data_IF_356008959633
#
_entry.id   IF_356008959633
#
_cell.length_a   1.000
_cell.length_b   1.000
_cell.length_c   1.000
_cell.angle_alpha   90.00
_cell.angle_beta   90.00
_cell.angle_gamma   90.00
#
_symmetry.space_group_name_H-M   'P 1'
#
loop_
_entity.id
_entity.type
_entity.pdbx_description
1 polymer ?
#
# COMPACT_ATOMS: atom_id res chain seq x y z
N UNK A 1 -23.23 -0.89 -36.24
CA UNK A 1 -21.94 -1.08 -37.14
C UNK A 1 -21.92 -2.32 -35.90
N UNK A 2 -21.39 -3.58 -36.36
CA UNK A 2 -20.19 -4.09 -35.08
C UNK A 2 -18.72 -4.03 -35.59
N UNK A 3 -18.39 -4.07 -34.23
CA UNK A 3 -16.53 -3.89 -34.68
C UNK A 3 -16.33 -2.71 -34.33
N UNK A 4 -16.54 -1.38 -33.90
CA UNK A 4 -16.24 -0.33 -33.71
C UNK A 4 -15.15 -0.21 -32.45
N UNK A 5 -14.74 -0.03 -32.25
CA UNK A 5 -13.32 0.00 -31.05
C UNK A 5 -13.64 1.29 -30.52
N UNK A 6 -14.14 1.55 -29.06
CA UNK A 6 -14.10 2.37 -28.42
C UNK A 6 -13.82 2.98 -27.32
N UNK A 7 -13.40 4.09 -26.91
CA UNK A 7 -12.86 4.29 -25.50
C UNK A 7 -13.84 4.28 -24.48
N UNK A 8 -13.62 3.30 -23.66
CA UNK A 8 -14.52 2.78 -22.63
C UNK A 8 -14.32 3.88 -21.75
N UNK A 9 -13.68 4.74 -21.56
CA UNK A 9 -13.50 6.35 -20.37
C UNK A 9 -13.99 7.17 -20.99
N UNK A 10 -14.59 7.58 -22.01
CA UNK A 10 -15.18 8.27 -22.62
C UNK A 10 -16.44 8.02 -24.00
N UNK A 11 -16.90 6.64 -23.77
CA UNK A 11 -18.04 6.49 -25.19
C UNK A 11 -19.60 6.38 -24.62
N UNK A 12 -20.29 6.67 -25.04
CA UNK A 12 -21.80 6.82 -24.41
C UNK A 12 -22.17 5.77 -25.45
N UNK A 13 -22.57 4.09 -24.94
CA UNK A 13 -23.12 3.12 -25.62
C UNK A 13 -24.28 2.97 -25.06
N UNK A 14 -25.23 2.91 -26.05
CA UNK A 14 -26.79 2.58 -26.29
C UNK A 14 -26.72 1.00 -26.35
N UNK A 15 -27.75 0.17 -25.73
CA UNK A 15 -28.54 -1.14 -26.32
C UNK A 15 -29.52 -1.27 -26.45
N UNK A 16 -30.31 -1.07 -27.40
CA UNK A 16 -31.82 -1.17 -26.95
C UNK A 16 -32.50 -0.11 -26.38
N UNK A 17 -31.74 1.01 -26.77
CA UNK A 17 -32.05 2.41 -26.16
C UNK A 17 -31.79 2.62 -24.56
N UNK A 18 -31.19 1.64 -24.22
CA UNK A 18 -30.44 1.73 -22.75
C UNK A 18 -29.24 2.12 -22.78
N UNK A 19 -28.82 3.58 -21.94
CA UNK A 19 -27.72 3.65 -21.68
C UNK A 19 -26.53 2.87 -21.10
N UNK A 20 -25.69 1.94 -21.58
CA UNK A 20 -24.62 1.52 -20.91
C UNK A 20 -23.12 2.07 -20.05
N UNK A 21 -23.69 2.10 -19.38
CA UNK A 21 -22.44 2.90 -18.07
C UNK A 21 -21.44 1.87 -18.19
N UNK A 22 -20.37 2.45 -19.03
CA UNK A 22 -19.16 1.68 -19.55
C UNK A 22 -18.36 1.98 -18.37
N UNK A 23 -18.10 1.54 -16.95
CA UNK A 23 -17.25 2.03 -16.11
C UNK A 23 -17.25 2.84 -15.04
N UNK A 24 -18.44 3.53 -14.87
CA UNK A 24 -18.56 4.82 -14.10
C UNK A 24 -18.56 3.98 -12.60
N UNK A 25 -18.03 3.01 -12.85
CA UNK A 25 -18.15 2.03 -11.27
C UNK A 25 -16.87 1.55 -10.63
N UNK A 26 -15.83 2.05 -11.15
CA UNK A 26 -14.40 2.04 -10.30
C UNK A 26 -14.15 2.52 -9.55
N UNK A 27 -14.21 2.47 -8.09
CA UNK A 27 -13.45 3.27 -7.54
C UNK A 27 -11.76 3.33 -7.12
N UNK A 28 -11.24 3.76 -6.88
CA UNK A 28 -9.86 3.80 -6.16
C UNK A 28 -9.42 4.47 -5.08
N UNK A 29 -9.49 3.96 -3.99
CA UNK A 29 -9.46 4.68 -2.79
C UNK A 29 -8.10 4.90 -1.77
N UNK A 30 -7.71 5.33 -1.71
CA UNK A 30 -6.89 5.51 -0.36
C UNK A 30 -7.16 5.58 1.16
N UNK A 31 -7.02 4.84 2.03
CA UNK A 31 -7.37 4.44 3.13
C UNK A 31 -6.04 4.94 3.96
N UNK A 32 -5.91 5.76 4.98
CA UNK A 32 -4.50 6.31 5.92
C UNK A 32 -5.20 5.25 7.42
N UNK A 33 -4.69 4.28 7.43
CA UNK A 33 -4.91 3.10 8.32
C UNK A 33 -4.26 3.27 9.61
N UNK A 34 -5.38 3.63 10.74
CA UNK A 34 -4.76 3.96 11.63
C UNK A 34 -4.51 2.54 12.20
N UNK A 35 -3.61 2.77 13.61
CA UNK A 35 -3.21 1.63 14.21
C UNK A 35 -4.47 0.92 15.14
N UNK A 36 -4.60 -0.11 15.33
CA UNK A 36 -4.88 -1.39 15.89
C UNK A 36 -6.83 -1.79 14.94
N UNK A 37 -6.52 -1.25 13.36
CA UNK A 37 -7.58 -1.69 12.41
C UNK A 37 -6.75 -2.97 11.91
N UNK A 38 -7.36 -3.54 11.60
CA UNK A 38 -7.51 -5.28 11.00
C UNK A 38 -7.93 -5.24 9.37
N UNK A 39 -6.60 -5.39 8.74
CA UNK A 39 -6.83 -5.56 7.36
C UNK A 39 -7.73 -6.79 6.90
N UNK A 40 -9.01 -6.10 7.46
CA UNK A 40 -10.06 -7.08 6.67
C UNK A 40 -11.70 -6.06 6.58
N UNK A 41 -12.30 -6.21 5.69
CA UNK A 41 -13.49 -6.27 4.74
C UNK A 41 -14.50 -6.20 5.75
N UNK A 42 -14.61 -7.52 6.62
CA UNK A 42 -15.49 -7.62 8.04
C UNK A 42 -14.78 -8.87 9.07
N UNK A 43 -15.24 -8.15 10.16
CA UNK A 43 -14.82 -8.91 10.95
C UNK A 43 -15.41 -9.50 12.48
N UNK A 44 -15.75 -11.27 12.25
CA UNK A 44 -16.75 -11.93 12.93
C UNK A 44 -16.33 -11.89 14.55
N UNK A 45 -15.26 -11.00 15.14
CA UNK A 45 -15.09 -10.93 16.63
C UNK A 45 -15.48 -8.97 17.31
N UNK A 46 -16.41 -8.61 16.12
CA UNK A 46 -16.45 -7.00 16.40
C UNK A 46 -15.50 -5.89 16.21
N UNK A 47 -14.11 -7.11 15.88
CA UNK A 47 -12.90 -5.94 16.31
C UNK A 47 -13.00 -4.57 14.97
N UNK A 48 -12.25 -3.56 15.29
CA UNK A 48 -12.41 -2.62 13.91
C UNK A 48 -10.89 -2.78 13.18
N UNK A 49 -12.11 -2.61 12.05
CA UNK A 49 -11.70 -3.20 10.73
C UNK A 49 -11.82 -2.29 9.35
N UNK A 50 -10.57 -3.03 7.98
CA UNK A 50 -11.24 -1.46 7.03
C UNK A 50 -12.36 -1.80 6.63
N UNK A 51 -12.94 -2.72 6.26
CA UNK A 51 -14.43 -2.33 5.71
C UNK A 51 -15.15 -1.66 6.93
N UNK A 52 -15.13 -0.70 7.79
CA UNK A 52 -15.67 -0.12 8.53
C UNK A 52 -15.43 1.38 8.19
N UNK A 53 -14.19 1.94 7.26
CA UNK A 53 -14.23 3.69 7.00
C UNK A 53 -14.87 3.08 5.55
N UNK A 54 -14.99 2.16 4.41
CA UNK A 54 -16.03 2.16 3.50
C UNK A 54 -17.35 1.45 3.24
N UNK A 55 -18.46 1.46 4.40
CA UNK A 55 -19.33 0.73 4.57
C UNK A 55 -20.55 1.50 3.81
N UNK A 56 -20.32 2.71 3.36
CA UNK A 56 -20.75 3.68 2.93
C UNK A 56 -21.24 3.71 1.92
N UNK A 57 -19.89 3.15 1.03
CA UNK A 57 -19.64 3.07 -0.30
C UNK A 57 -20.95 2.27 -1.07
N UNK A 58 -21.40 2.66 -2.37
CA UNK A 58 -22.25 1.69 -3.31
C UNK A 58 -21.66 0.51 -3.74
N UNK A 59 -20.41 0.74 -4.27
CA UNK A 59 -19.67 -0.71 -4.61
C UNK A 59 -18.74 -1.27 -3.40
N UNK A 60 -18.75 -2.61 -4.32
CA UNK A 60 -18.20 -3.72 -2.98
C UNK A 60 -16.68 -3.37 -3.68
N UNK A 61 -15.90 -3.06 -2.59
CA UNK A 61 -14.69 -2.90 -2.32
C UNK A 61 -13.95 -3.92 -1.51
N UNK A 62 -12.83 -4.18 -1.99
CA UNK A 62 -11.73 -4.67 -0.98
C UNK A 62 -10.48 -4.15 -1.04
N UNK A 63 -9.17 -4.52 0.15
CA UNK A 63 -8.38 -4.07 -0.23
C UNK A 63 -7.18 -4.36 -0.83
N UNK A 64 -6.04 -3.76 -1.13
CA UNK A 64 -5.04 -3.94 -1.88
C UNK A 64 -3.86 -4.53 -0.96
N UNK A 65 -3.68 -5.82 -0.42
CA UNK A 65 -2.57 -6.43 0.44
C UNK A 65 -3.06 -5.90 1.77
N UNK A 66 -2.42 -6.15 2.62
CA UNK A 66 -2.42 -5.66 3.97
C UNK A 66 -1.34 -5.07 4.85
N UNK A 67 -1.79 -4.46 6.14
CA UNK A 67 -0.87 -3.97 6.89
C UNK A 67 -1.68 -4.89 8.00
N UNK A 68 -0.24 -4.77 9.02
CA UNK A 68 -0.84 -5.60 10.24
C UNK A 68 -1.61 -4.78 11.40
N UNK A 69 -1.92 -5.03 11.91
CA UNK A 69 -3.03 -4.47 13.02
C UNK A 69 -2.44 -3.07 13.43
N UNK A 70 -0.74 -3.49 14.02
CA UNK A 70 -0.18 -2.24 14.90
C UNK A 70 0.50 -1.55 13.78
N UNK A 71 0.44 -1.77 12.77
CA UNK A 71 0.72 -0.65 11.27
C UNK A 71 -0.10 -0.08 10.76
N UNK A 72 0.76 1.28 10.58
CA UNK A 72 -0.53 2.38 9.95
C UNK A 72 -0.20 2.43 8.65
N UNK A 73 -0.81 3.41 8.23
CA UNK A 73 -0.43 4.17 7.13
C UNK A 73 -1.06 3.93 5.33
N UNK A 74 -0.70 4.09 4.40
CA UNK A 74 -1.23 3.96 3.25
C UNK A 74 -2.25 2.24 3.08
N UNK A 75 -3.62 2.30 2.87
CA UNK A 75 -3.82 1.28 2.66
C UNK A 75 -4.93 1.16 1.11
N UNK A 76 -4.71 0.98 -0.24
CA UNK A 76 -5.47 1.06 -1.27
C UNK A 76 -6.23 -0.02 -1.01
N UNK A 77 -7.79 0.64 -1.83
CA UNK A 77 -9.32 -0.08 -1.90
C UNK A 77 -9.39 0.17 -3.07
N UNK A 78 -10.41 -0.81 -3.69
CA UNK A 78 -10.66 -0.84 -5.48
C UNK A 78 -11.42 -1.87 -5.40
N UNK A 79 -12.53 -1.47 -6.46
CA UNK A 79 -12.93 -2.89 -7.40
C UNK A 79 -12.01 -3.52 -8.35
N UNK A 80 -11.35 -2.67 -8.99
CA UNK A 80 -10.22 -3.07 -10.05
C UNK A 80 -9.78 -4.37 -9.68
N UNK A 81 -10.33 -5.63 -10.08
CA UNK A 81 -9.63 -6.80 -9.60
C UNK A 81 -8.30 -7.16 -10.35
N UNK A 82 -7.91 -6.91 -11.25
CA UNK A 82 -7.13 -6.80 -12.30
C UNK A 82 -5.79 -6.00 -11.64
N UNK A 83 -6.32 -4.53 -11.25
CA UNK A 83 -4.89 -3.57 -10.75
C UNK A 83 -4.67 -4.32 -9.39
N UNK A 84 -5.69 -4.49 -8.64
CA UNK A 84 -5.56 -4.85 -7.40
C UNK A 84 -4.52 -6.26 -7.44
N UNK A 85 -4.67 -7.04 -8.22
CA UNK A 85 -4.00 -8.65 -8.45
C UNK A 85 -2.07 -8.18 -8.87
N UNK A 86 -2.38 -7.20 -9.64
CA UNK A 86 -1.18 -6.97 -9.96
C UNK A 86 0.08 -6.07 -9.02
N UNK A 87 -0.89 -5.13 -8.20
CA UNK A 87 0.02 -4.65 -7.40
C UNK A 87 0.24 -5.36 -5.96
N UNK A 88 -0.56 -6.56 -5.93
CA UNK A 88 0.13 -7.59 -4.58
C UNK A 88 0.77 -8.57 -5.35
N UNK A 89 0.70 -8.90 -6.50
CA UNK A 89 1.52 -10.13 -6.88
C UNK A 89 3.34 -9.73 -7.13
N UNK A 90 4.21 -10.69 -6.80
CA UNK A 90 5.47 -10.31 -6.30
C UNK A 90 6.25 -10.22 -7.64
N UNK A 91 5.94 -10.63 -8.97
CA UNK A 91 6.58 -10.57 -10.02
C UNK A 91 6.48 -8.98 -10.52
N UNK A 92 5.64 -8.03 -10.02
CA UNK A 92 5.48 -6.82 -10.65
C UNK A 92 6.06 -5.85 -9.95
N UNK A 93 6.76 -6.65 -8.56
CA UNK A 93 8.01 -5.54 -7.87
C UNK A 93 7.36 -4.30 -7.55
N UNK A 94 6.38 -4.24 -6.72
CA UNK A 94 5.89 -2.59 -6.81
C UNK A 94 6.44 -2.72 -5.81
N UNK A 95 6.90 -1.58 -5.70
CA UNK A 95 7.88 -0.54 -4.52
C UNK A 95 6.85 -0.02 -3.14
N UNK A 96 7.08 -0.27 -1.70
CA UNK A 96 6.55 0.09 -0.83
C UNK A 96 7.16 0.69 0.35
N UNK A 97 6.78 2.24 0.58
CA UNK A 97 7.86 2.81 1.29
C UNK A 97 7.39 3.10 2.85
N UNK A 98 8.42 2.66 3.69
CA UNK A 98 8.16 2.61 5.20
C UNK A 98 8.68 3.52 5.92
N UNK A 99 8.34 4.35 7.15
CA UNK A 99 8.56 5.33 8.09
C UNK A 99 8.69 4.43 9.04
N UNK A 100 9.76 4.24 9.93
CA UNK A 100 10.07 3.42 10.83
C UNK A 100 11.02 4.06 11.85
N UNK A 101 10.03 4.27 12.88
CA UNK A 101 10.50 5.11 14.40
C UNK A 101 11.44 3.35 15.43
N UNK A 102 12.72 3.85 15.60
CA UNK A 102 13.58 2.89 15.72
C UNK A 102 14.64 3.26 16.48
N UNK A 103 14.74 2.50 18.11
CA UNK A 103 15.63 3.09 18.95
C UNK A 103 16.95 3.44 18.19
N UNK A 104 17.81 4.61 18.78
CA UNK A 104 19.05 4.95 18.19
C UNK A 104 19.89 4.72 18.63
N UNK A 105 21.32 5.03 18.50
CA UNK A 105 21.65 5.17 17.45
C UNK A 105 21.58 4.66 16.36
N UNK A 106 21.42 5.01 15.10
CA UNK A 106 21.72 3.85 13.91
C UNK A 106 23.05 4.40 13.36
N UNK A 107 23.84 3.33 13.13
CA UNK A 107 25.08 3.46 12.21
C UNK A 107 24.99 4.10 10.76
N UNK A 108 26.06 4.57 10.33
CA UNK A 108 25.90 5.02 8.86
C UNK A 108 25.91 4.02 8.53
N UNK A 109 26.85 2.85 8.87
CA UNK A 109 26.91 1.15 7.40
C UNK A 109 25.60 0.69 7.53
N UNK A 110 24.29 0.74 8.49
CA UNK A 110 23.29 -0.02 8.53
C UNK A 110 22.59 0.21 7.20
N UNK A 111 22.42 1.32 6.55
CA UNK A 111 22.04 1.04 4.75
C UNK A 111 22.82 0.30 4.42
N UNK A 112 24.03 0.12 4.29
CA UNK A 112 24.66 -0.86 3.29
C UNK A 112 24.38 -2.41 3.46
N UNK A 113 24.06 -2.55 5.22
CA UNK A 113 23.88 -3.72 5.22
C UNK A 113 22.74 -3.98 4.73
N UNK A 114 21.47 -3.47 5.04
CA UNK A 114 20.34 -4.07 4.80
C UNK A 114 20.01 -4.02 3.18
N UNK A 115 20.76 -3.35 1.88
CA UNK A 115 20.90 -3.35 0.85
C UNK A 115 21.65 -4.66 0.19
N UNK A 116 22.83 -5.01 1.32
CA UNK A 116 23.73 -6.32 0.71
C UNK A 116 22.15 -7.58 0.92
N UNK A 117 21.60 -7.15 2.46
CA UNK A 117 20.67 -8.55 2.11
C UNK A 117 20.97 -8.96 4.00
N UNK A 118 19.78 -9.26 4.31
CA UNK A 118 19.72 -9.79 5.70
C UNK A 118 19.20 -11.52 5.81
N UNK A 119 20.00 -12.20 6.41
CA UNK A 119 19.38 -13.86 5.97
C UNK A 119 18.46 -14.40 6.85
N UNK A 120 17.10 -14.71 6.50
CA UNK A 120 16.30 -15.48 7.15
C UNK A 120 15.73 -16.81 6.84
N UNK A 121 15.08 -17.53 7.54
CA UNK A 121 15.45 -19.13 7.46
C UNK A 121 14.17 -19.08 6.26
N UNK A 122 13.18 -18.50 5.66
CA UNK A 122 12.76 -18.01 4.40
C UNK A 122 13.13 -17.55 3.43
N UNK A 123 14.48 -17.22 3.52
CA UNK A 123 15.63 -16.74 2.25
C UNK A 123 15.79 -14.96 2.76
N UNK A 124 16.68 -15.03 1.34
CA UNK A 124 17.43 -13.36 2.13
C UNK A 124 16.45 -12.30 1.59
N UNK A 125 16.40 -11.05 2.34
CA UNK A 125 15.94 -9.84 2.00
C UNK A 125 16.82 -8.63 1.66
N UNK A 126 16.42 -7.92 0.81
CA UNK A 126 17.09 -6.89 0.74
C UNK A 126 16.45 -5.68 0.38
N UNK A 127 16.93 -4.26 1.01
CA UNK A 127 16.16 -3.17 0.79
C UNK A 127 16.51 -2.63 -0.51
N UNK A 128 15.36 -1.79 -1.06
CA UNK A 128 15.74 -1.08 -2.51
C UNK A 128 16.07 0.39 -2.36
N UNK A 129 15.93 0.65 -0.59
CA UNK A 129 16.28 1.66 -0.67
C UNK A 129 16.22 2.18 1.27
N UNK A 130 16.98 2.56 1.67
CA UNK A 130 17.55 3.33 3.09
C UNK A 130 17.81 4.37 3.23
N UNK A 131 17.34 5.33 4.55
CA UNK A 131 17.98 6.55 4.65
C UNK A 131 17.39 6.70 6.17
N UNK A 132 18.40 7.27 6.84
CA UNK A 132 17.71 8.04 8.04
C UNK A 132 17.07 9.40 8.22
N UNK A 133 15.97 9.44 8.21
CA UNK A 133 15.03 10.79 7.93
C UNK A 133 15.68 11.45 9.00
N UNK A 134 15.76 11.03 10.52
CA UNK A 134 15.92 12.16 11.57
C UNK A 134 16.72 11.13 12.64
N UNK A 135 17.66 11.66 13.22
CA UNK A 135 18.40 11.25 14.29
C UNK A 135 17.73 12.54 16.00
N UNK A 136 17.28 11.61 16.59
CA UNK A 136 16.88 12.43 18.05
C UNK A 136 17.63 11.47 19.33
N UNK A 137 17.88 11.77 20.30
CA UNK A 137 18.31 11.01 21.49
C UNK A 137 17.49 9.65 21.90
N UNK A 138 18.45 8.82 21.91
CA UNK A 138 17.95 7.41 21.79
C UNK A 138 16.77 6.89 21.00
N UNK A 139 16.55 7.58 19.67
CA UNK A 139 15.46 7.05 18.64
C UNK A 139 16.31 8.05 17.36
N UNK A 140 15.78 7.01 16.34
CA UNK A 140 15.68 7.30 14.98
C UNK A 140 14.32 7.31 14.52
N UNK A 141 13.92 7.99 13.06
CA UNK A 141 12.78 7.85 12.26
C UNK A 141 14.00 7.37 10.88
N UNK A 142 13.59 6.14 10.31
CA UNK A 142 14.17 5.37 9.07
C UNK A 142 13.06 5.58 8.36
N UNK A 143 13.72 5.86 6.46
CA UNK A 143 13.06 5.14 5.99
C UNK A 143 13.48 4.03 4.92
N UNK A 144 12.74 3.04 4.79
CA UNK A 144 12.49 1.83 4.47
C UNK A 144 11.82 1.49 3.24
N UNK A 145 12.46 1.47 2.03
CA UNK A 145 11.97 0.98 0.92
C UNK A 145 12.20 -0.53 0.10
N UNK A 146 11.27 -1.83 -0.45
CA UNK A 146 11.68 -2.69 -0.57
C UNK A 146 9.98 -2.95 -1.16
N UNK A 147 10.56 -4.01 -2.06
CA UNK A 147 9.08 -4.74 -2.89
C UNK A 147 8.65 -5.82 -2.73
N UNK A 148 9.24 -6.42 -1.32
CA UNK A 148 8.80 -7.86 -0.62
C UNK A 148 7.56 -7.11 0.21
N UNK A 149 6.61 -8.84 0.38
CA UNK A 149 5.52 -8.51 1.44
C UNK A 149 5.43 -9.46 2.14
N UNK A 150 6.27 -10.36 2.34
CA UNK A 150 6.71 -11.39 3.39
C UNK A 150 5.90 -10.83 4.59
N UNK A 151 5.39 -11.52 5.53
CA UNK A 151 4.79 -11.72 6.78
C UNK A 151 5.51 -10.88 7.93
N UNK A 152 5.47 -9.60 7.92
CA UNK A 152 6.12 -8.65 9.01
C UNK A 152 7.85 -8.46 8.82
N UNK A 153 7.91 -8.32 7.42
CA UNK A 153 9.38 -8.17 6.97
C UNK A 153 9.81 -6.74 7.21
N UNK A 154 9.32 -5.48 7.37
CA UNK A 154 10.22 -4.50 7.98
C UNK A 154 10.39 -5.02 9.39
N UNK A 155 9.37 -5.38 10.03
CA UNK A 155 9.53 -5.52 11.54
C UNK A 155 10.69 -6.29 11.58
N UNK A 156 10.68 -7.87 11.00
CA UNK A 156 11.80 -8.86 11.20
C UNK A 156 12.89 -8.32 10.42
N UNK A 157 13.16 -7.24 9.46
CA UNK A 157 14.49 -6.96 9.07
C UNK A 157 15.06 -5.98 10.23
N UNK A 158 14.18 -5.15 10.66
CA UNK A 158 15.54 -3.83 11.11
C UNK A 158 15.49 -4.47 13.06
N UNK A 159 14.40 -5.66 13.48
CA UNK A 159 14.88 -6.19 14.84
C UNK A 159 16.47 -7.32 14.78
N UNK A 160 16.76 -7.99 13.49
CA UNK A 160 17.66 -8.69 13.09
C UNK A 160 19.01 -7.65 12.95
N UNK A 161 18.73 -6.38 12.47
CA UNK A 161 20.01 -5.58 12.72
C UNK A 161 19.77 -5.18 14.08
N UNK A 162 19.83 -5.24 14.93
CA UNK A 162 19.64 -4.67 16.11
C UNK A 162 18.73 -3.48 16.39
N UNK A 163 17.60 -2.81 15.41
CA UNK A 163 16.70 -1.71 15.57
C UNK A 163 15.63 -2.18 15.35
N UNK A 164 14.77 -2.92 16.70
CA UNK A 164 13.44 -3.17 16.75
C UNK A 164 12.61 -1.84 15.85
N UNK A 165 11.22 -2.31 15.91
CA UNK A 165 10.11 -1.40 15.66
C UNK A 165 9.80 -0.31 16.62
N UNK A 166 9.53 0.02 16.87
CA UNK A 166 8.78 1.34 18.03
C UNK A 166 7.08 1.28 17.28
N UNK A 167 6.91 2.20 15.84
CA UNK A 167 6.52 2.41 15.93
C UNK A 167 6.47 2.14 13.69
N UNK A 168 5.88 2.00 12.91
CA UNK A 168 5.52 1.65 11.54
C UNK A 168 4.73 2.14 10.75
N UNK A 169 4.44 3.33 9.31
CA UNK A 169 4.23 3.74 9.08
C UNK A 169 4.07 3.47 7.03
N UNK A 170 3.12 3.08 6.60
CA UNK A 170 3.49 2.29 5.32
C UNK A 170 3.64 4.35 4.52
N UNK A 171 4.13 4.64 3.69
CA UNK A 171 4.05 6.49 3.77
C UNK A 171 3.83 5.99 1.98
N UNK A 172 4.29 5.14 1.26
CA UNK A 172 3.87 5.00 -0.51
C UNK A 172 3.82 3.76 -1.20
N UNK A 173 2.93 3.76 -1.86
CA UNK A 173 2.43 2.49 -2.45
C UNK A 173 2.97 2.99 -4.00
N UNK A 174 4.36 2.72 -5.01
CA UNK A 174 4.47 3.01 -5.74
C UNK A 174 4.75 4.75 -5.52
N UNK A 175 4.04 5.43 -6.88
CA UNK A 175 4.47 7.08 -6.49
C UNK A 175 3.01 7.48 -5.75
N UNK A 176 2.45 6.73 -5.30
CA UNK A 176 0.88 7.27 -4.41
C UNK A 176 1.30 7.65 -3.34
N UNK A 177 1.67 8.42 -2.87
CA UNK A 177 1.74 8.55 -1.27
C UNK A 177 0.68 9.23 -0.08
N UNK A 178 0.84 8.60 1.03
CA UNK A 178 0.13 8.96 1.71
C UNK A 178 -0.19 10.76 2.19
N UNK A 179 0.95 11.62 1.68
CA UNK A 179 1.25 12.33 2.25
C UNK A 179 0.30 13.14 4.01
N UNK A 180 -0.54 14.69 3.61
CA UNK A 180 -0.76 14.75 4.86
C UNK A 180 -1.69 14.54 5.20
N UNK A 181 -2.45 13.05 4.45
CA UNK A 181 -3.81 12.55 4.91
C UNK A 181 -4.17 12.21 6.36
N UNK A 182 -5.13 12.37 7.05
CA UNK A 182 -5.26 12.36 8.32
C UNK A 182 -5.41 11.05 8.36
N UNK A 183 -4.86 10.13 10.01
CA UNK A 183 -5.29 8.88 10.15
C UNK A 183 -6.51 8.40 10.17
N UNK A 184 -7.60 7.24 10.08
CA UNK A 184 -8.87 7.07 9.60
C UNK A 184 -9.42 7.80 8.50
N UNK A 185 -9.08 8.46 7.79
CA UNK A 185 -10.07 9.29 6.45
C UNK A 185 -9.53 8.72 5.05
N UNK A 186 -10.44 8.48 4.19
CA UNK A 186 -10.73 7.55 3.01
C UNK A 186 -10.45 8.85 2.06
N UNK A 187 -9.65 8.61 0.86
CA UNK A 187 -9.91 9.46 -0.46
C UNK A 187 -10.03 8.76 -1.31
N UNK A 188 -10.43 10.08 -2.59
CA UNK A 188 -10.49 8.94 -3.83
C UNK A 188 -8.91 9.23 -4.33
N UNK A 189 -8.42 8.42 -5.18
CA UNK A 189 -7.16 8.46 -6.13
C UNK A 189 -7.25 9.27 -7.10
N UNK A 190 -6.04 10.35 -7.36
CA UNK A 190 -6.35 11.14 -8.25
C UNK A 190 -6.23 10.55 -9.67
N UNK A 191 -6.27 10.89 -10.89
CA UNK A 191 -5.92 10.20 -12.40
C UNK A 191 -4.28 10.57 -12.43
N UNK A 192 -3.87 10.97 -12.21
CA UNK A 192 -2.11 10.67 -12.49
C UNK A 192 -1.53 9.64 -11.23
N UNK A 193 -2.25 9.33 -9.98
CA UNK A 193 -2.23 8.46 -8.92
C UNK A 193 -2.59 7.38 -9.70
N UNK A 194 -3.94 6.95 -9.75
CA UNK A 194 -4.03 5.55 -10.84
C UNK A 194 -3.09 5.68 -11.89
N UNK A 195 -3.05 6.56 -12.98
CA UNK A 195 -1.88 6.46 -13.75
C UNK A 195 -0.65 5.82 -13.34
N UNK A 196 -0.38 6.58 -12.27
CA UNK A 196 1.49 6.17 -11.99
C UNK A 196 1.27 4.74 -11.33
N UNK A 197 -0.14 4.09 -10.52
CA UNK A 197 -0.47 2.34 -10.03
C UNK A 197 -0.48 1.60 -11.65
N UNK A 198 -0.75 1.93 -12.87
CA UNK A 198 -0.94 1.22 -13.69
C UNK A 198 0.23 1.01 -14.73
N UNK A 199 0.72 2.31 -14.48
CA UNK A 199 2.39 2.29 -15.57
C UNK A 199 3.43 1.12 -14.13
N UNK A 200 2.98 1.17 -12.90
CA UNK A 200 3.78 0.00 -12.23
C UNK A 200 3.90 -0.70 -12.43
N UNK A 201 2.79 -1.61 -12.70
CA UNK A 201 1.97 -3.20 -12.75
C UNK A 201 2.26 -2.68 -14.45
N UNK A 202 2.69 -2.20 -15.23
CA UNK A 202 2.53 -2.88 -16.85
C UNK A 202 1.23 -2.34 -17.83
N UNK A 203 -0.04 -1.08 -16.88
CA UNK A 203 -1.29 -1.68 -18.02
C UNK A 203 -0.93 0.22 -18.05
#
# INVERSE_FOLDING_TARGET
EMGVRVDPDNAVIHVDGMRLELRSDVEHLALNKPRGVHSTMSDDRGRPCVGDYVADRAQRLFHVGRLDADTEGLLLLTNDGDLAHRLMHPSYRVLKTYLAEVPGPVPRSLGRTLRAGVHFDDGPVAVDGFRVVQAMPGKALVEVVLHEGRKHIVRRLLAEVGHPVLRLVRTAIADVRLGEQRPGTVRVLSRPEVGALNRAVGR
#
